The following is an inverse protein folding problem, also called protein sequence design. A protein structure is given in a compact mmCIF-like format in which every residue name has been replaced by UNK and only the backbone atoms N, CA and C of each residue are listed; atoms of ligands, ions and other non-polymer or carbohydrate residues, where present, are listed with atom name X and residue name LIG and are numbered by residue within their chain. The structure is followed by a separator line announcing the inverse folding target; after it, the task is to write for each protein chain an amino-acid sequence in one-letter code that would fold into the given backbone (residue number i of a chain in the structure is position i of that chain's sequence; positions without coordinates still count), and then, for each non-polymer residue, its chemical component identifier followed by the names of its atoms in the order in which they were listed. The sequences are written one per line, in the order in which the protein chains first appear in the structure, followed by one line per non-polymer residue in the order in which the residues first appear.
data_IF_812785813647
#
_entry.id   IF_812785813647
#
_cell.length_a   1.000
_cell.length_b   1.000
_cell.length_c   1.000
_cell.angle_alpha   90.00
_cell.angle_beta   90.00
_cell.angle_gamma   90.00
#
_symmetry.space_group_name_H-M   'P 1'
#
loop_
_entity.id
_entity.type
_entity.pdbx_description
1 polymer ?
#
# COMPACT_ATOMS: atom_id res chain seq x y z
N UNK A 1 -17.81 -0.13 31.35
CA UNK A 1 -17.88 0.26 29.72
C UNK A 1 -16.56 0.59 29.47
N UNK A 2 -15.84 1.80 30.09
CA UNK A 2 -14.56 2.23 30.09
C UNK A 2 -13.55 1.21 30.03
N UNK A 3 -13.88 0.16 31.42
CA UNK A 3 -12.75 -0.97 31.70
C UNK A 3 -12.78 -1.68 30.48
N UNK A 4 -13.99 -2.36 29.91
CA UNK A 4 -13.74 -2.88 28.80
C UNK A 4 -13.47 -2.75 27.40
N UNK A 5 -14.01 -1.44 26.89
CA UNK A 5 -12.50 -0.78 25.88
C UNK A 5 -11.83 -0.96 26.38
N UNK A 6 -10.82 -0.18 27.04
CA UNK A 6 -9.58 -0.19 27.84
C UNK A 6 -9.12 -1.50 27.10
N UNK A 7 -9.59 -2.61 28.10
CA UNK A 7 -8.79 -4.16 27.65
C UNK A 7 -9.60 -4.96 25.89
N UNK A 8 -10.79 -4.50 26.11
CA UNK A 8 -10.22 -4.10 24.04
C UNK A 8 -9.35 -3.23 23.34
N UNK A 9 -8.96 -2.22 23.33
CA UNK A 9 -8.06 -1.68 22.46
C UNK A 9 -6.38 -2.48 23.56
N UNK A 10 -6.33 -2.54 24.61
CA UNK A 10 -5.21 -3.29 25.11
C UNK A 10 -5.00 -4.37 24.35
N UNK A 11 -5.89 -5.16 23.86
CA UNK A 11 -5.72 -6.19 22.80
C UNK A 11 -4.64 -5.66 21.49
N UNK A 12 -2.99 -5.69 21.68
CA UNK A 12 -2.19 -5.24 20.84
C UNK A 12 -3.28 -5.68 18.94
N UNK A 13 -3.05 -6.61 18.40
CA UNK A 13 -3.71 -6.51 17.64
C UNK A 13 -4.72 -5.12 16.79
N UNK A 14 -5.53 -4.58 17.90
CA UNK A 14 -6.44 -3.71 17.61
C UNK A 14 -5.63 -2.38 17.28
N UNK A 15 -4.81 -2.13 17.94
CA UNK A 15 -4.29 -0.71 17.64
C UNK A 15 -3.23 -0.97 16.86
N UNK A 16 -2.59 -1.95 16.78
CA UNK A 16 -1.33 -1.76 15.33
C UNK A 16 -2.48 -2.37 14.02
N UNK A 17 -4.00 -2.66 13.74
CA UNK A 17 -4.68 -2.65 12.75
C UNK A 17 -5.24 -1.00 12.88
N UNK A 18 -5.35 -0.41 14.24
CA UNK A 18 -6.26 0.84 13.86
C UNK A 18 -5.23 2.06 13.16
N UNK A 19 -3.76 1.91 13.61
CA UNK A 19 -2.61 2.59 12.97
C UNK A 19 -2.47 2.20 11.99
N UNK A 20 -2.52 1.33 11.26
CA UNK A 20 -2.15 1.22 9.82
C UNK A 20 -3.62 1.79 8.83
N UNK A 21 -4.61 1.57 9.23
CA UNK A 21 -5.80 1.99 8.68
C UNK A 21 -5.53 3.63 8.18
N UNK A 22 -5.57 4.32 9.69
CA UNK A 22 -5.58 5.57 9.56
C UNK A 22 -4.02 6.21 8.98
N UNK A 23 -2.89 5.90 9.15
CA UNK A 23 -2.17 5.60 8.17
C UNK A 23 -1.63 5.61 6.45
N UNK A 24 -2.45 4.55 6.51
CA UNK A 24 -3.33 4.63 4.89
C UNK A 24 -4.24 5.51 4.35
N UNK A 25 -4.88 5.55 5.17
CA UNK A 25 -5.67 6.79 4.87
C UNK A 25 -5.08 8.02 5.06
N UNK A 26 -4.37 8.49 5.44
CA UNK A 26 -3.67 10.17 5.71
C UNK A 26 -2.58 10.13 4.43
N UNK A 27 -1.62 8.91 3.90
CA UNK A 27 -0.39 8.65 3.39
C UNK A 27 -1.68 8.84 1.87
N UNK A 28 -2.55 7.99 1.85
CA UNK A 28 -3.62 8.22 0.53
C UNK A 28 -4.17 9.50 0.22
N UNK A 29 -4.13 10.44 1.59
CA UNK A 29 -4.48 11.83 0.81
C UNK A 29 -3.54 12.71 0.50
N UNK A 30 -2.21 12.68 1.13
CA UNK A 30 -0.97 12.75 0.20
C UNK A 30 -0.63 12.47 -1.44
N UNK A 31 -0.85 11.63 -1.41
CA UNK A 31 -0.67 11.47 -2.90
C UNK A 31 -1.61 11.79 -3.62
N UNK A 32 -2.98 11.86 -3.46
CA UNK A 32 -4.00 12.15 -3.71
C UNK A 32 -3.73 13.67 -4.33
N UNK A 33 -3.07 14.45 -3.24
CA UNK A 33 -3.11 15.91 -3.54
C UNK A 33 -2.11 15.89 -4.73
N UNK A 34 -0.80 15.30 -4.26
CA UNK A 34 0.03 15.42 -5.34
C UNK A 34 -0.19 14.92 -6.50
N UNK A 35 -1.44 14.04 -7.05
CA UNK A 35 -1.98 13.44 -8.16
C UNK A 35 -2.85 14.61 -8.74
N UNK A 36 -3.63 15.18 -7.69
CA UNK A 36 -4.66 16.22 -8.12
C UNK A 36 -4.60 17.50 -8.57
N UNK A 37 -3.03 18.05 -7.82
CA UNK A 37 -2.40 19.19 -7.75
C UNK A 37 -1.19 19.05 -9.39
N UNK A 38 -0.76 18.32 -9.44
CA UNK A 38 1.23 18.11 -10.64
C UNK A 38 0.38 17.31 -12.08
N UNK A 39 -0.52 16.34 -11.59
CA UNK A 39 -0.53 14.83 -12.49
C UNK A 39 -1.59 15.37 -13.34
N UNK A 40 -3.08 15.32 -12.48
CA UNK A 40 -4.60 15.74 -13.14
C UNK A 40 -4.15 17.21 -13.88
N UNK A 41 -3.65 18.30 -13.97
CA UNK A 41 -3.66 19.46 -14.87
C UNK A 41 -2.52 19.50 -15.74
N UNK A 42 -1.54 18.33 -15.89
CA UNK A 42 -0.34 18.25 -16.69
C UNK A 42 -1.64 17.28 -17.56
N UNK A 43 -2.18 16.63 -17.28
CA UNK A 43 -2.44 15.21 -18.14
C UNK A 43 -4.03 16.13 -18.89
N UNK A 44 -4.92 17.00 -18.09
CA UNK A 44 -5.88 17.83 -18.70
C UNK A 44 -5.47 18.63 -19.93
N UNK A 45 -3.89 19.18 -19.49
CA UNK A 45 -3.80 19.98 -21.05
C UNK A 45 -3.15 19.28 -22.33
N UNK A 46 -2.17 17.97 -21.76
CA UNK A 46 -1.99 16.85 -22.72
C UNK A 46 -3.21 16.11 -23.38
N UNK A 47 -4.10 16.02 -23.01
CA UNK A 47 -5.30 15.08 -23.47
C UNK A 47 -6.75 16.13 -23.77
N UNK A 48 -6.80 17.42 -23.36
CA UNK A 48 -7.94 18.21 -23.48
C UNK A 48 -9.12 17.90 -22.47
N UNK A 49 -8.84 17.62 -21.41
CA UNK A 49 -10.16 16.92 -20.72
C UNK A 49 -11.41 17.61 -21.18
N UNK A 50 -11.42 18.79 -21.50
CA UNK A 50 -12.63 19.15 -21.94
C UNK A 50 -13.27 18.29 -22.91
N UNK A 51 -12.83 17.86 -23.75
CA UNK A 51 -13.13 16.67 -25.13
C UNK A 51 -13.64 15.36 -23.98
N UNK A 52 -12.78 14.95 -23.19
CA UNK A 52 -12.61 13.61 -22.70
C UNK A 52 -14.09 13.40 -22.01
N UNK A 53 -14.29 14.33 -21.31
CA UNK A 53 -15.55 14.22 -20.02
C UNK A 53 -16.31 14.62 -20.42
N UNK A 54 -16.71 15.68 -22.02
CA UNK A 54 -18.10 15.99 -22.24
C UNK A 54 -18.70 14.58 -23.37
N UNK A 55 -17.79 13.88 -23.56
CA UNK A 55 -17.92 12.69 -24.68
C UNK A 55 -19.08 11.48 -24.22
N UNK A 56 -20.00 11.74 -24.78
CA UNK A 56 -21.39 10.84 -24.18
C UNK A 56 -21.73 10.48 -25.54
N UNK A 57 -22.24 9.21 -25.60
CA UNK A 57 -22.99 8.04 -26.60
C UNK A 57 -23.66 7.26 -25.83
N UNK A 58 -25.22 8.61 -26.83
CA UNK A 58 -26.30 7.55 -25.97
C UNK A 58 -26.49 7.89 -24.68
N UNK A 59 -26.29 8.91 -23.83
CA UNK A 59 -26.35 9.21 -22.52
C UNK A 59 -25.56 8.54 -21.80
N UNK A 60 -24.89 8.08 -22.42
CA UNK A 60 -23.39 7.20 -21.30
C UNK A 60 -22.58 8.07 -21.19
N UNK A 61 -22.04 8.14 -20.11
CA UNK A 61 -20.40 9.25 -20.15
C UNK A 61 -19.40 8.31 -19.76
N UNK A 62 -19.07 8.21 -20.57
CA UNK A 62 -17.76 6.89 -20.98
C UNK A 62 -16.40 8.04 -20.46
N UNK A 63 -16.67 9.24 -21.11
CA UNK A 63 -15.28 10.02 -20.23
C UNK A 63 -14.94 10.56 -19.34
N UNK A 64 -16.07 10.12 -17.87
CA UNK A 64 -15.51 10.10 -16.84
C UNK A 64 -15.06 8.95 -16.52
N UNK A 65 -15.46 8.11 -16.64
CA UNK A 65 -14.96 6.45 -16.70
C UNK A 65 -13.34 6.54 -17.20
N UNK A 66 -13.26 7.16 -18.14
CA UNK A 66 -11.75 7.03 -18.71
C UNK A 66 -10.93 8.06 -18.06
N UNK A 67 -11.62 9.03 -17.50
CA UNK A 67 -11.22 10.20 -16.54
C UNK A 67 -10.45 9.37 -15.32
N UNK A 68 -11.62 8.39 -14.45
CA UNK A 68 -11.37 8.11 -13.32
C UNK A 68 -10.11 6.44 -13.00
N UNK A 69 -9.73 6.24 -14.41
CA UNK A 69 -9.16 4.98 -14.52
C UNK A 69 -7.85 5.18 -15.14
N UNK A 70 -7.74 6.66 -15.47
CA UNK A 70 -6.21 7.12 -15.57
C UNK A 70 -6.02 7.86 -14.35
N UNK A 71 -6.44 8.46 -13.86
CA UNK A 71 -6.45 8.76 -11.90
C UNK A 71 -6.37 7.61 -11.43
N UNK A 72 -6.62 6.61 -11.20
CA UNK A 72 -6.52 5.58 -10.55
C UNK A 72 -5.23 4.61 -10.82
N UNK A 73 -5.01 4.63 -12.85
CA UNK A 73 -3.50 4.40 -12.86
C UNK A 73 -2.40 5.33 -12.20
N UNK A 74 -2.45 6.95 -12.43
CA UNK A 74 -1.75 7.67 -12.02
C UNK A 74 -1.07 7.52 -10.42
N UNK A 75 -2.25 7.61 -9.32
CA UNK A 75 -2.18 7.38 -8.28
C UNK A 75 -1.69 5.75 -8.12
N UNK A 76 -1.71 5.12 -8.56
CA UNK A 76 -0.86 4.04 -8.76
C UNK A 76 0.29 3.79 -8.73
N UNK A 77 0.96 4.30 -9.93
CA UNK A 77 2.41 4.54 -10.39
C UNK A 77 3.19 5.74 -9.60
N UNK A 78 2.30 6.93 -8.83
CA UNK A 78 2.98 8.16 -7.59
C UNK A 78 3.31 6.81 -6.35
N UNK A 79 2.50 6.37 -5.94
CA UNK A 79 2.45 5.18 -4.83
C UNK A 79 3.63 4.18 -4.87
N UNK A 80 3.60 3.65 -6.32
CA UNK A 80 4.80 2.72 -6.67
C UNK A 80 6.17 3.42 -6.94
N UNK A 81 6.02 4.13 -8.01
CA UNK A 81 7.56 5.14 -7.88
C UNK A 81 8.05 5.77 -6.89
N UNK A 82 7.34 6.61 -5.47
CA UNK A 82 7.41 7.12 -4.50
C UNK A 82 7.88 6.32 -3.57
N UNK A 83 7.17 5.30 -2.99
CA UNK A 83 6.92 4.58 -2.11
C UNK A 83 7.49 3.09 -2.15
N UNK A 84 7.02 2.07 -3.27
CA UNK A 84 7.38 1.04 -3.32
C UNK A 84 8.64 0.22 -4.13
N UNK A 85 9.32 1.54 -4.99
CA UNK A 85 10.54 1.47 -5.61
C UNK A 85 11.97 1.75 -5.05
N UNK A 86 11.41 2.81 -4.42
CA UNK A 86 13.11 3.12 -2.96
C UNK A 86 12.66 2.28 -1.91
N UNK A 87 11.84 2.06 -1.61
CA UNK A 87 11.52 0.98 -0.14
C UNK A 87 12.04 -0.66 -1.02
N UNK A 88 11.53 -0.81 -2.17
CA UNK A 88 12.12 -2.15 -2.47
C UNK A 88 13.85 -2.49 -2.87
N UNK A 89 14.58 -1.29 -3.61
CA UNK A 89 15.89 -0.57 -3.76
C UNK A 89 16.66 -0.48 -2.60
N UNK A 90 15.78 0.33 -1.67
CA UNK A 90 16.87 -0.17 -0.15
C UNK A 90 16.74 -1.55 0.61
N UNK A 91 15.71 -2.00 0.35
CA UNK A 91 15.61 -3.25 1.29
C UNK A 91 16.69 -4.58 -0.12
N UNK A 92 16.63 -4.13 -0.93
CA UNK A 92 17.82 -5.35 -2.08
C UNK A 92 18.91 -4.52 -1.68
N UNK A 93 19.20 -3.52 -1.40
CA UNK A 93 20.81 -3.20 -1.26
C UNK A 93 21.05 -3.89 0.58
N UNK A 94 20.39 -3.57 1.47
CA UNK A 94 20.03 -4.15 2.80
C UNK A 94 20.52 -5.73 2.73
N UNK A 95 19.81 -6.47 2.05
CA UNK A 95 19.63 -7.91 1.79
C UNK A 95 21.24 -8.50 1.32
N UNK A 96 21.80 -7.53 0.02
CA UNK A 96 22.78 -7.87 -0.84
C UNK A 96 24.04 -7.73 0.35
N UNK A 97 23.90 -6.54 1.30
CA UNK A 97 24.74 -6.29 2.11
C UNK A 97 25.12 -7.51 3.26
N UNK A 98 23.49 -7.91 3.91
CA UNK A 98 23.50 -8.70 4.95
C UNK A 98 23.89 -10.34 4.17
N UNK A 99 24.33 -10.36 2.83
CA UNK A 99 23.92 -12.06 2.47
C UNK A 99 22.59 -12.56 2.76
N UNK A 100 21.60 -11.59 3.28
CA UNK A 100 20.44 -12.39 3.83
C UNK A 100 19.37 -12.88 2.14
N UNK A 101 19.50 -14.00 2.19
CA UNK A 101 18.57 -14.25 0.73
C UNK A 101 16.71 -13.85 1.87
N UNK A 102 15.82 -12.91 1.05
CA UNK A 102 14.32 -12.95 1.22
C UNK A 102 14.39 -13.11 2.65
N UNK A 103 13.99 -11.67 3.32
CA UNK A 103 13.63 -11.95 4.83
C UNK A 103 12.64 -13.03 5.14
N UNK A 104 13.52 -14.39 6.37
CA UNK A 104 12.50 -14.85 6.59
C UNK A 104 11.35 -14.30 7.41
N UNK A 105 10.36 -13.96 6.78
CA UNK A 105 9.54 -13.23 7.39
C UNK A 105 9.56 -13.31 9.30
N UNK A 106 9.06 -13.40 9.99
CA UNK A 106 9.83 -12.98 12.15
C UNK A 106 8.97 -14.70 11.97
N UNK A 107 9.79 -15.59 12.21
CA UNK A 107 8.80 -16.93 11.93
C UNK A 107 8.08 -17.00 13.63
N UNK A 108 7.17 -17.09 13.39
CA UNK A 108 5.85 -16.82 14.76
C UNK A 108 7.13 -17.93 15.75
N UNK A 109 7.15 -17.38 17.42
CA UNK A 109 7.56 -18.01 17.81
C UNK A 109 7.47 -19.48 18.46
N UNK A 110 6.12 -20.05 17.66
CA UNK A 110 5.31 -21.28 17.45
C UNK A 110 6.34 -22.03 16.54
N UNK A 111 6.34 -21.42 15.41
CA UNK A 111 6.83 -22.04 13.73
C UNK A 111 8.48 -22.42 14.13
N UNK A 112 8.91 -21.28 15.37
CA UNK A 112 10.56 -21.47 15.50
C UNK A 112 10.48 -22.61 16.40
N UNK A 113 9.13 -22.60 17.27
CA UNK A 113 9.67 -23.56 18.72
C UNK A 113 9.19 -25.04 18.09
N UNK A 114 8.18 -25.05 16.65
CA UNK A 114 8.09 -26.52 16.15
C UNK A 114 9.20 -27.31 15.24
N UNK A 115 10.04 -26.11 14.41
CA UNK A 115 11.14 -26.29 13.77
C UNK A 115 12.22 -26.57 14.72
N UNK A 116 12.51 -26.53 15.76
CA UNK A 116 13.57 -26.74 16.97
C UNK A 116 13.41 -27.97 17.22
N UNK A 117 11.75 -28.45 17.74
CA UNK A 117 11.69 -29.71 18.04
C UNK A 117 11.37 -30.72 16.42
N UNK A 118 11.29 -30.38 15.55
CA UNK A 118 11.47 -31.27 14.23
C UNK A 118 13.18 -31.68 13.89
N UNK A 119 13.66 -30.40 14.28
CA UNK A 119 15.21 -30.82 14.38
C UNK A 119 16.03 -31.46 15.27
N UNK A 120 15.18 -31.36 16.42
CA UNK A 120 15.41 -32.40 17.55
C UNK A 120 15.47 -33.62 17.40
N UNK A 121 14.29 -34.18 16.54
CA UNK A 121 13.80 -35.38 16.36
C UNK A 121 14.13 -36.03 15.09
N UNK A 122 15.28 -35.16 14.17
CA UNK A 122 15.63 -35.69 13.31
C UNK A 122 16.74 -36.24 13.69
N UNK A 123 17.24 -35.88 14.88
CA UNK A 123 18.67 -36.03 15.11
C UNK A 123 18.67 -37.18 16.11
N UNK A 124 17.38 -37.94 16.88
CA UNK A 124 17.01 -39.08 17.21
C UNK A 124 17.07 -40.27 16.49
#
# INVERSE_FOLDING_TARGET
MLKGFKEFIMKGNVVDLAVAVVMGAAFGAVVDSIVKGLLTPLIARLFNAKDLAGMTWEGFAYGSVIAAIINFVLIAAAIYFVVVMPMNHMIARRNAKLGIKEEEEAVDPQIALLTEIRDSLKNR
#
